data_IF_160993669070
#
_entry.id   IF_160993669070
#
_cell.length_a   1.000
_cell.length_b   1.000
_cell.length_c   1.000
_cell.angle_alpha   90.00
_cell.angle_beta   90.00
_cell.angle_gamma   90.00
#
_symmetry.space_group_name_H-M   'P 1'
#
loop_
_entity.id
_entity.type
_entity.pdbx_description
1 polymer ?
#
# COMPACT_ATOMS: atom_id res chain seq x y z
N UNK A 1 -5.97 -6.03 -6.52
CA UNK A 1 -5.93 -5.07 -6.74
C UNK A 1 -5.90 -3.67 -6.38
N UNK A 2 -6.78 -3.00 -5.26
CA UNK A 2 -6.08 -1.71 -4.87
C UNK A 2 -5.13 -1.80 -4.35
N UNK A 3 -4.63 -2.66 -3.22
CA UNK A 3 -3.13 -2.51 -2.93
C UNK A 3 -1.89 -2.71 -3.83
N UNK A 4 -2.25 -3.24 -5.44
CA UNK A 4 -1.54 -3.42 -6.24
C UNK A 4 -1.41 -1.70 -7.16
N UNK A 5 -2.48 -2.18 -7.03
CA UNK A 5 -2.56 -0.50 -8.09
C UNK A 5 -1.69 0.51 -7.06
N UNK A 6 -2.07 0.64 -5.76
CA UNK A 6 -1.35 1.57 -4.54
C UNK A 6 -0.18 1.59 -4.28
N UNK A 7 0.80 0.46 -4.47
CA UNK A 7 1.97 0.14 -4.58
C UNK A 7 2.85 0.24 -5.81
N UNK A 8 1.94 0.47 -6.89
CA UNK A 8 2.33 0.15 -8.52
C UNK A 8 2.52 -0.57 -9.15
N UNK A 9 2.28 -1.81 -8.46
CA UNK A 9 2.00 -3.57 -9.38
C UNK A 9 0.69 -3.21 -10.49
N UNK A 10 1.28 -2.83 -11.62
CA UNK A 10 -0.25 -2.64 -12.44
C UNK A 10 -0.20 -4.30 -13.55
N UNK A 11 0.90 -5.26 -13.23
CA UNK A 11 0.54 -6.41 -14.43
C UNK A 11 0.49 -7.83 -13.20
N UNK A 12 0.01 -8.60 -13.82
CA UNK A 12 -0.22 -10.00 -13.46
C UNK A 12 0.75 -10.11 -12.99
N UNK A 13 2.42 -10.07 -13.15
CA UNK A 13 3.74 -10.98 -12.91
C UNK A 13 3.83 -10.38 -11.86
N UNK A 14 3.50 -9.34 -11.28
CA UNK A 14 4.37 -8.15 -10.74
C UNK A 14 4.01 -8.33 -9.12
N UNK A 15 2.53 -9.65 -9.15
CA UNK A 15 2.37 -9.99 -7.77
C UNK A 15 3.42 -11.00 -7.00
N UNK A 16 4.31 -11.48 -7.64
CA UNK A 16 6.00 -12.13 -7.23
C UNK A 16 6.96 -11.27 -6.61
N UNK A 17 6.75 -9.79 -6.78
CA UNK A 17 6.94 -8.67 -5.93
C UNK A 17 6.37 -7.80 -4.78
N UNK A 18 4.97 -7.94 -5.50
CA UNK A 18 4.34 -7.80 -4.30
C UNK A 18 4.51 -8.77 -3.17
N UNK A 19 4.59 -9.62 -3.37
CA UNK A 19 4.51 -10.85 -2.04
C UNK A 19 5.70 -10.58 -1.38
N UNK A 20 6.29 -9.28 -1.88
CA UNK A 20 7.87 -9.08 -1.02
C UNK A 20 7.52 -7.38 -0.88
N UNK A 21 6.88 -7.18 -1.07
CA UNK A 21 6.55 -5.59 -0.65
C UNK A 21 6.65 -5.02 0.88
N UNK A 22 7.84 -4.58 1.12
CA UNK A 22 8.09 -4.28 2.83
C UNK A 22 6.91 -3.35 2.99
N UNK A 23 6.56 -2.48 2.56
CA UNK A 23 5.47 -1.23 3.02
C UNK A 23 4.33 -2.26 3.81
N UNK A 24 3.58 -3.09 2.84
CA UNK A 24 2.58 -3.89 3.36
C UNK A 24 3.12 -4.86 3.95
N UNK A 25 3.95 -5.99 4.43
CA UNK A 25 3.84 -6.67 5.08
C UNK A 25 4.28 -5.96 6.37
N UNK A 26 5.11 -4.94 6.54
CA UNK A 26 5.21 -4.09 7.58
C UNK A 26 3.79 -3.84 8.35
N UNK A 27 2.61 -3.36 7.27
CA UNK A 27 1.12 -2.97 7.84
C UNK A 27 0.66 -4.16 8.10
N UNK A 28 0.90 -5.44 6.94
CA UNK A 28 0.03 -6.43 7.52
C UNK A 28 0.51 -7.55 9.01
N UNK A 29 1.46 -7.09 9.11
CA UNK A 29 2.33 -7.77 10.23
C UNK A 29 2.65 -9.09 9.50
N UNK A 30 3.02 -9.32 8.40
CA UNK A 30 3.66 -10.52 7.68
C UNK A 30 4.82 -10.81 7.16
N UNK A 31 5.37 -11.92 6.84
CA UNK A 31 6.67 -12.12 6.65
C UNK A 31 6.38 -12.36 5.01
N UNK A 32 4.90 -12.43 4.48
CA UNK A 32 5.21 -12.72 2.47
C UNK A 32 3.70 -12.61 2.52
N UNK A 33 3.26 -11.55 1.38
CA UNK A 33 2.13 -11.95 0.93
C UNK A 33 1.54 -12.75 0.11
N UNK A 34 0.24 -13.03 -0.54
CA UNK A 34 -0.11 -14.06 -0.96
C UNK A 34 0.49 -13.78 -2.46
N UNK A 35 0.91 -15.18 -3.12
CA UNK A 35 1.07 -15.27 -4.38
C UNK A 35 0.31 -15.09 -5.47
N UNK A 36 0.35 -14.56 -6.45
CA UNK A 36 0.11 -14.49 -7.96
C UNK A 36 -1.36 -15.47 -8.42
N UNK A 37 -0.76 -16.85 -7.74
CA UNK A 37 -1.93 -17.90 -7.81
C UNK A 37 -2.83 -17.83 -7.28
N UNK A 38 -2.55 -17.44 -6.09
CA UNK A 38 -3.21 -17.85 -4.95
C UNK A 38 -4.54 -16.48 -5.38
N UNK A 39 -4.03 -15.20 -5.18
CA UNK A 39 -5.00 -14.22 -5.88
C UNK A 39 -5.92 -14.26 -6.93
N UNK A 40 -5.03 -14.61 -8.08
CA UNK A 40 -5.65 -15.62 -9.33
C UNK A 40 -6.89 -16.49 -9.01
N UNK A 41 -6.88 -17.65 -7.98
CA UNK A 41 -7.76 -18.23 -7.46
C UNK A 41 -9.12 -17.57 -7.19
N UNK A 42 -8.87 -16.64 -6.06
CA UNK A 42 -9.26 -15.71 -4.81
C UNK A 42 -10.46 -14.65 -6.31
N UNK A 43 -9.75 -14.41 -7.11
CA UNK A 43 -10.99 -13.14 -8.14
C UNK A 43 -11.30 -14.18 -9.19
N UNK A 44 -10.92 -15.18 -10.11
CA UNK A 44 -12.12 -16.42 -10.19
C UNK A 44 -13.21 -16.87 -9.56
N UNK A 45 -13.03 -16.79 -8.10
CA UNK A 45 -14.10 -17.02 -7.53
C UNK A 45 -15.13 -15.88 -6.90
N UNK A 46 -15.06 -14.74 -7.36
CA UNK A 46 -15.89 -14.04 -6.90
C UNK A 46 -17.36 -13.56 -7.38
N UNK A 47 -18.30 -13.93 -6.62
CA UNK A 47 -19.67 -13.44 -7.16
C UNK A 47 -19.88 -12.60 -6.96
N UNK A 48 -21.49 -12.22 -6.97
CA UNK A 48 -22.82 -10.79 -7.05
C UNK A 48 -22.22 -10.41 -5.52
N UNK A 49 -22.56 -11.64 -4.31
CA UNK A 49 -22.47 -11.55 -3.29
C UNK A 49 -20.70 -11.08 -2.92
N UNK A 50 -19.80 -11.49 -3.16
CA UNK A 50 -18.43 -10.84 -2.89
C UNK A 50 -18.42 -9.40 -3.68
N UNK A 51 -19.01 -8.92 -4.85
CA UNK A 51 -18.98 -7.97 -4.96
C UNK A 51 -19.50 -6.72 -4.19
N UNK A 52 -20.69 -7.34 -3.56
CA UNK A 52 -21.44 -6.52 -2.61
C UNK A 52 -20.55 -6.21 -2.01
N UNK A 53 -20.12 -7.19 -0.76
CA UNK A 53 -19.41 -7.17 0.31
C UNK A 53 -18.10 -6.20 -0.25
N UNK A 54 -17.13 -6.03 -1.13
CA UNK A 54 -16.34 -5.70 -1.82
C UNK A 54 -16.77 -3.71 -1.92
N UNK A 55 -17.83 -3.85 -2.01
CA UNK A 55 -18.67 -2.22 -2.12
C UNK A 55 -18.62 -1.45 -0.97
N UNK A 56 -19.12 -2.68 0.18
CA UNK A 56 -19.44 -2.18 1.68
C UNK A 56 -17.94 -2.01 2.44
N UNK A 57 -16.82 -2.88 2.14
CA UNK A 57 -15.65 -2.43 2.58
C UNK A 57 -15.19 -1.20 1.90
N UNK A 58 -15.33 -1.12 0.68
CA UNK A 58 -15.16 0.20 0.23
C UNK A 58 -15.80 1.58 0.34
N UNK A 59 -17.25 1.56 0.71
CA UNK A 59 -17.33 2.63 1.51
C UNK A 59 -16.91 2.71 3.05
N UNK A 60 -16.54 1.90 4.12
CA UNK A 60 -15.96 2.05 5.37
C UNK A 60 -15.02 2.56 5.22
N UNK A 61 -14.03 2.22 3.46
CA UNK A 61 -12.82 3.04 3.75
C UNK A 61 -12.85 4.32 3.61
N UNK A 62 -13.73 4.76 2.71
CA UNK A 62 -14.16 5.83 2.46
C UNK A 62 -14.44 6.93 3.56
N UNK A 63 -15.37 6.39 4.21
CA UNK A 63 -15.48 6.76 5.48
C UNK A 63 -14.30 7.66 6.36
N UNK A 64 -13.15 6.11 6.45
CA UNK A 64 -11.79 6.35 7.59
C UNK A 64 -11.07 7.71 6.40
N UNK A 65 -11.08 7.55 4.99
CA UNK A 65 -10.48 8.57 4.12
C UNK A 65 -10.83 9.71 4.13
N UNK A 66 -11.99 10.40 4.24
CA UNK A 66 -12.97 11.43 4.31
C UNK A 66 -12.55 12.14 5.97
N UNK A 67 -12.02 11.03 7.18
CA UNK A 67 -12.01 11.50 8.42
C UNK A 67 -10.71 11.83 7.99
N UNK A 68 -10.00 11.66 7.56
CA UNK A 68 -7.84 12.48 6.99
C UNK A 68 -8.47 13.74 6.86
N UNK A 69 -8.30 14.85 7.52
CA UNK A 69 -8.59 16.38 7.27
C UNK A 69 -7.11 16.52 6.32
N UNK A 70 -7.13 17.34 5.57
CA UNK A 70 -6.16 17.85 4.13
C UNK A 70 -5.38 18.60 5.22
N UNK A 71 -4.46 18.22 5.32
CA UNK A 71 -3.57 18.83 5.88
C UNK A 71 -3.32 20.42 5.27
N UNK A 72 -3.75 21.86 5.64
CA UNK A 72 -3.85 22.82 5.70
C UNK A 72 -1.95 23.58 4.07
N UNK A 73 -1.56 22.75 5.65
CA UNK A 73 0.01 23.30 5.15
C UNK A 73 0.65 22.06 5.72
N UNK A 74 1.58 21.91 4.52
CA UNK A 74 3.07 20.54 5.20
C UNK A 74 4.32 21.80 5.45
N UNK A 75 4.78 21.20 6.34
CA UNK A 75 6.13 21.46 6.45
C UNK A 75 7.25 20.54 6.39
N UNK A 76 7.87 20.47 4.62
CA UNK A 76 8.53 20.16 4.90
C UNK A 76 10.23 20.71 5.38
N UNK A 77 10.82 19.48 6.63
CA UNK A 77 12.03 19.89 7.20
C UNK A 77 12.99 19.19 6.29
N UNK A 78 14.00 20.21 5.51
CA UNK A 78 14.91 19.73 4.55
C UNK A 78 16.23 19.95 5.51
N UNK A 79 16.58 19.53 6.28
CA UNK A 79 17.93 19.35 7.02
C UNK A 79 19.19 18.75 6.12
N UNK A 80 19.97 19.57 5.16
CA UNK A 80 21.26 18.80 5.31
C UNK A 80 22.53 18.13 6.20
N UNK A 81 22.22 16.52 6.36
CA UNK A 81 23.08 16.30 6.98
C UNK A 81 24.44 16.03 6.47
N UNK A 82 25.33 16.66 5.62
CA UNK A 82 26.61 16.61 4.97
C UNK A 82 27.02 17.97 5.25
N UNK A 83 27.75 18.72 6.31
CA UNK A 83 28.88 19.65 5.55
C UNK A 83 29.65 18.78 6.56
N UNK A 84 30.66 18.13 6.74
CA UNK A 84 31.63 17.75 6.84
C UNK A 84 32.62 19.40 7.49
N UNK A 85 32.57 20.30 8.27
CA UNK A 85 33.84 21.11 8.84
C UNK A 85 34.72 20.70 8.97
N UNK A 86 35.73 21.01 7.55
CA UNK A 86 37.09 20.40 8.24
C UNK A 86 37.67 21.63 8.72
N UNK A 87 37.85 21.07 10.23
CA UNK A 87 38.23 21.58 11.70
C UNK A 87 39.42 20.64 12.13
N UNK A 88 40.51 20.84 11.86
CA UNK A 88 41.73 20.97 11.90
C UNK A 88 41.60 20.98 13.92
N UNK A 89 41.21 20.16 14.72
CA UNK A 89 41.41 20.53 16.43
C UNK A 89 42.95 20.00 16.69
#
# INVERSE_FOLDING_TARGET
>A
MIYQILAGYFNDNDADELSNEPVFKSILDKECLDSQPTLSRFFNRMDSDTLTQFNEISKELRKIAYMIKKPEKVLFDLDSTLLNTFGVQ
#
